data_IF_232527467018
#
_entry.id   IF_232527467018
#
_cell.length_a   1.000
_cell.length_b   1.000
_cell.length_c   1.000
_cell.angle_alpha   90.00
_cell.angle_beta   90.00
_cell.angle_gamma   90.00
#
_symmetry.space_group_name_H-M   'P 1'
#
loop_
_entity.id
_entity.type
_entity.pdbx_description
1 polymer ?
#
# COMPACT_ATOMS: atom_id res chain seq x y z
N UNK A 1 -3.46 11.03 11.12
CA UNK A 1 -3.74 10.19 10.00
C UNK A 1 -4.68 10.38 8.37
N UNK A 2 -5.94 11.26 9.35
CA UNK A 2 -7.26 11.35 8.56
C UNK A 2 -6.96 11.95 6.97
N UNK A 3 -5.83 13.10 7.01
CA UNK A 3 -5.87 13.82 5.83
C UNK A 3 -5.16 12.36 4.29
N UNK A 4 -4.59 11.60 4.65
CA UNK A 4 -3.84 10.75 3.33
C UNK A 4 -4.55 9.37 3.68
N UNK A 5 -5.38 9.28 5.02
CA UNK A 5 -6.24 7.78 4.76
C UNK A 5 -7.92 8.72 4.36
N UNK A 6 -8.05 9.53 4.22
CA UNK A 6 -9.31 10.08 3.40
C UNK A 6 -9.21 9.98 2.66
N UNK A 7 -7.84 9.74 1.71
CA UNK A 7 -7.20 9.90 0.26
C UNK A 7 -7.03 8.65 0.08
N UNK A 8 -6.39 7.83 0.50
CA UNK A 8 -5.90 6.88 0.47
C UNK A 8 -6.70 5.10 0.53
N UNK A 9 -7.45 5.27 1.96
CA UNK A 9 -8.86 4.34 2.25
C UNK A 9 -9.91 4.44 1.42
N UNK A 10 -9.89 5.10 -0.33
CA UNK A 10 -11.12 4.84 -0.81
C UNK A 10 -11.74 3.61 -0.77
N UNK A 11 -13.31 3.43 -1.28
CA UNK A 11 -13.79 2.08 -1.93
C UNK A 11 -13.23 0.97 -1.29
N UNK A 12 -13.25 0.85 -0.10
CA UNK A 12 -13.18 -0.46 0.69
C UNK A 12 -11.87 -1.21 0.60
N UNK A 13 -10.33 -0.08 0.37
CA UNK A 13 -9.22 -1.12 -0.19
C UNK A 13 -7.94 0.19 -0.18
N UNK A 14 -7.10 -0.27 0.31
CA UNK A 14 -5.83 1.00 -0.01
C UNK A 14 -5.45 1.09 -1.15
N UNK A 15 -5.46 2.74 -1.78
CA UNK A 15 -5.29 2.28 -3.01
C UNK A 15 -4.12 4.14 -2.69
N UNK A 16 -2.90 3.96 -2.72
CA UNK A 16 -1.42 4.79 -2.11
C UNK A 16 -1.90 6.07 -3.98
N UNK A 17 -1.60 6.75 -3.55
CA UNK A 17 -1.61 7.89 -4.51
C UNK A 17 -0.32 7.54 -5.30
N UNK A 18 -0.58 7.95 -6.73
CA UNK A 18 0.43 7.34 -7.83
C UNK A 18 1.11 8.42 -7.69
N UNK A 19 2.54 7.76 -8.25
CA UNK A 19 3.63 8.41 -8.15
C UNK A 19 4.46 9.27 -9.62
N UNK A 20 3.38 9.62 -10.13
CA UNK A 20 3.35 10.37 -11.47
C UNK A 20 3.00 12.13 -10.83
N UNK A 21 4.12 12.48 -10.11
CA UNK A 21 4.13 13.89 -9.80
C UNK A 21 3.71 13.85 -8.30
N UNK A 22 3.87 15.49 -8.09
CA UNK A 22 3.43 15.52 -6.23
C UNK A 22 2.14 15.99 -6.43
N UNK A 23 0.92 14.99 -5.38
CA UNK A 23 0.03 15.49 -4.43
C UNK A 23 -0.13 16.69 -4.08
N UNK A 24 -0.82 17.89 -4.92
CA UNK A 24 -1.09 18.91 -3.80
C UNK A 24 -3.04 19.30 -3.75
N UNK A 25 -2.53 19.41 -1.93
CA UNK A 25 -4.26 20.04 -1.56
C UNK A 25 -5.08 19.99 -2.27
N UNK A 26 -5.83 19.46 -2.39
CA UNK A 26 -7.31 19.63 -3.25
C UNK A 26 -7.38 19.62 -4.49
N UNK A 27 -6.12 18.90 -5.26
CA UNK A 27 -6.28 18.72 -6.43
C UNK A 27 -6.59 17.14 -6.82
N UNK A 28 -6.46 16.67 -8.06
CA UNK A 28 -6.72 14.90 -8.03
C UNK A 28 -5.34 14.38 -8.01
N UNK A 29 -5.36 13.40 -7.00
CA UNK A 29 -4.24 12.36 -6.96
C UNK A 29 -3.81 11.95 -8.42
N UNK A 30 -2.49 11.85 -8.68
CA UNK A 30 -2.35 11.01 -9.58
C UNK A 30 -2.70 9.15 -9.57
N UNK A 31 -3.45 8.64 -10.44
CA UNK A 31 -4.78 7.61 -10.29
C UNK A 31 -3.85 6.01 -10.11
N UNK A 32 -2.41 5.97 -10.91
CA UNK A 32 -1.76 5.06 -11.24
C UNK A 32 -0.21 5.01 -10.29
N UNK A 33 1.02 3.79 -11.10
CA UNK A 33 1.97 3.47 -10.36
C UNK A 33 2.35 3.50 -9.42
N UNK A 34 1.48 2.95 -8.56
CA UNK A 34 1.08 2.41 -7.04
C UNK A 34 2.16 1.65 -6.18
N UNK A 35 3.06 1.80 -5.85
CA UNK A 35 4.04 0.90 -5.31
C UNK A 35 4.06 0.54 -3.78
N UNK A 36 4.80 -0.60 -3.84
CA UNK A 36 5.36 -1.10 -2.88
C UNK A 36 5.40 -0.32 -1.45
N UNK A 37 6.65 0.45 -1.20
CA UNK A 37 6.89 1.46 -0.32
C UNK A 37 5.70 2.03 0.11
N UNK A 38 4.79 3.02 -0.34
CA UNK A 38 3.50 3.43 -0.01
C UNK A 38 2.75 2.32 0.85
N UNK A 39 2.51 1.43 0.43
CA UNK A 39 1.67 0.55 1.63
C UNK A 39 2.54 -0.09 2.22
N UNK A 40 3.79 -0.14 2.25
CA UNK A 40 4.32 -0.72 3.64
C UNK A 40 4.75 0.71 4.85
N UNK A 41 5.07 2.01 4.03
CA UNK A 41 5.16 2.89 5.32
C UNK A 41 3.70 3.24 5.68
N UNK A 42 2.48 3.52 5.04
CA UNK A 42 1.11 3.87 5.26
C UNK A 42 0.76 2.37 6.53
N UNK A 43 0.92 0.97 6.09
CA UNK A 43 1.36 0.64 7.12
C UNK A 43 1.52 0.83 8.66
N UNK A 44 2.56 0.64 8.50
CA UNK A 44 3.66 1.07 9.57
C UNK A 44 3.21 2.43 10.65
N UNK A 45 2.64 3.38 9.43
CA UNK A 45 2.11 4.42 10.34
C UNK A 45 0.73 4.00 10.82
N UNK A 46 0.10 3.43 10.61
CA UNK A 46 -1.11 3.00 11.32
C UNK A 46 -1.03 2.03 12.30
N UNK A 47 0.31 0.95 12.26
CA UNK A 47 0.25 0.27 13.65
C UNK A 47 0.84 1.06 14.49
N UNK A 48 1.93 2.42 14.69
CA UNK A 48 2.31 3.44 15.42
C UNK A 48 1.25 3.86 15.94
N UNK A 49 0.22 4.27 14.87
CA UNK A 49 -1.04 5.37 15.32
C UNK A 49 -2.02 3.85 16.66
N UNK A 50 -2.41 2.75 16.01
CA UNK A 50 -2.81 1.98 17.01
C UNK A 50 -1.97 1.55 18.34
N UNK A 51 -0.28 1.58 18.53
CA UNK A 51 0.44 1.30 19.47
C UNK A 51 -0.18 2.76 20.60
N UNK A 52 -0.26 4.06 20.19
CA UNK A 52 -0.29 5.02 21.27
C UNK A 52 -2.24 5.15 21.44
N UNK A 53 -2.88 5.05 20.14
CA UNK A 53 -4.06 5.46 20.27
C UNK A 53 -5.16 4.36 21.10
N UNK A 54 -4.34 3.21 20.64
CA UNK A 54 -5.66 2.13 20.94
C UNK A 54 -6.87 1.79 20.32
N UNK A 55 -6.99 2.45 19.25
CA UNK A 55 -8.34 2.81 18.55
C UNK A 55 -7.85 1.63 17.28
N UNK A 56 -8.75 0.11 17.49
CA UNK A 56 -8.81 -0.91 16.64
C UNK A 56 -8.91 -0.70 15.14
N UNK A 57 -9.53 0.97 14.58
CA UNK A 57 -9.98 1.70 13.75
C UNK A 57 -8.36 1.70 12.52
N UNK A 58 -7.74 2.26 13.80
CA UNK A 58 -5.99 1.82 12.85
C UNK A 58 -5.31 0.87 12.38
N UNK A 59 -5.80 -0.33 13.33
CA UNK A 59 -5.25 -1.63 13.27
C UNK A 59 -6.02 -2.08 11.91
N UNK A 60 -7.70 -2.20 11.69
CA UNK A 60 -8.27 -2.48 10.54
C UNK A 60 -7.43 -1.59 9.28
N UNK A 61 -7.13 -0.42 8.76
CA UNK A 61 -6.34 0.15 8.23
C UNK A 61 -5.10 -0.09 7.81
N UNK A 62 -4.21 -0.77 8.80
CA UNK A 62 -3.04 -1.59 8.47
C UNK A 62 -3.02 -2.47 7.87
N UNK A 63 -4.34 -3.39 8.39
CA UNK A 63 -4.52 -4.46 7.35
C UNK A 63 -4.91 -4.61 6.03
N UNK A 64 -5.49 -3.34 5.87
CA UNK A 64 -6.29 -2.85 4.83
C UNK A 64 -4.78 -2.75 3.30
N UNK A 65 -3.86 -1.71 4.23
CA UNK A 65 -2.38 -1.37 3.63
C UNK A 65 -1.68 -2.91 2.87
N UNK A 66 -1.45 -4.04 4.36
CA UNK A 66 -0.85 -5.00 4.40
C UNK A 66 -1.61 -5.72 3.21
N UNK A 67 -3.37 -5.98 2.90
CA UNK A 67 -3.82 -6.64 2.10
C UNK A 67 -3.69 -6.05 0.32
N UNK A 68 -3.35 -5.34 0.36
CA UNK A 68 -2.86 -4.60 -0.81
C UNK A 68 -1.86 -5.56 -1.95
N UNK A 69 -1.27 -6.03 -1.08
CA UNK A 69 -0.05 -7.00 -1.24
C UNK A 69 -0.51 -7.94 -2.48
N UNK A 70 -1.45 -8.61 -1.62
CA UNK A 70 -2.29 -9.27 -1.80
C UNK A 70 -3.56 -9.89 -3.06
N UNK A 71 -3.70 -8.62 -3.34
CA UNK A 71 -4.26 -8.11 -4.53
C UNK A 71 -6.34 -7.63 -3.80
N UNK A 72 -6.25 -7.31 -2.47
CA UNK A 72 -7.06 -6.31 -2.37
C UNK A 72 -6.45 -4.87 -2.71
N UNK A 73 -6.63 -4.70 -4.01
CA UNK A 73 -6.02 -3.21 -4.76
C UNK A 73 -6.87 -2.81 -6.05
N UNK A 74 -6.12 -1.49 -6.52
CA UNK A 74 -7.08 -1.27 -7.56
C UNK A 74 -7.41 -2.21 -8.79
N UNK A 75 -6.64 -3.51 -8.93
CA UNK A 75 -6.69 -4.10 -10.33
C UNK A 75 -7.02 -5.27 -9.57
N UNK A 76 -7.22 -5.84 -8.57
CA UNK A 76 -7.48 -7.12 -8.12
C UNK A 76 -6.56 -8.26 -8.49
N UNK A 77 -5.09 -7.84 -7.99
CA UNK A 77 -4.06 -8.76 -8.77
C UNK A 77 -3.07 -8.53 -7.43
N UNK A 78 -2.24 -10.05 -7.50
CA UNK A 78 -1.46 -9.85 -6.28
C UNK A 78 0.11 -9.54 -6.61
N UNK A 79 0.77 -8.59 -5.70
CA UNK A 79 1.96 -8.63 -6.48
C UNK A 79 3.04 -9.41 -5.63
N UNK A 80 2.31 -10.68 -5.04
CA UNK A 80 3.27 -11.57 -4.87
C UNK A 80 4.00 -12.33 -5.86
N UNK A 81 4.90 -12.56 -6.51
CA UNK A 81 5.16 -13.91 -7.50
C UNK A 81 5.16 -15.43 -6.32
N UNK A 82 4.24 -16.05 -6.84
CA UNK A 82 3.80 -17.26 -6.28
C UNK A 82 5.53 -18.00 -6.22
N UNK A 83 6.03 -18.34 -7.24
CA UNK A 83 7.36 -19.41 -7.31
C UNK A 83 8.59 -18.42 -7.18
N UNK A 84 8.61 -17.44 -6.89
CA UNK A 84 9.94 -17.27 -6.32
C UNK A 84 9.95 -16.61 -4.61
N UNK A 85 8.09 -15.96 -4.81
CA UNK A 85 8.23 -15.07 -3.28
C UNK A 85 8.44 -13.56 -3.19
N UNK A 86 9.16 -13.24 -4.35
CA UNK A 86 9.15 -11.34 -4.35
C UNK A 86 8.00 -11.22 -5.08
N UNK A 87 8.42 -9.79 -4.61
CA UNK A 87 7.50 -8.94 -4.86
C UNK A 87 7.83 -8.05 -6.22
N UNK A 88 6.65 -7.73 -6.84
CA UNK A 88 6.54 -7.11 -8.28
C UNK A 88 6.54 -5.41 -7.58
N UNK A 89 6.34 -4.64 -8.58
CA UNK A 89 7.29 -3.39 -8.50
C UNK A 89 5.96 -2.37 -8.25
N UNK A 90 4.62 -3.02 -8.18
CA UNK A 90 4.26 -1.99 -8.25
C UNK A 90 3.05 -2.47 -9.14
N UNK A 91 2.02 -1.32 -9.58
CA UNK A 91 0.33 -1.28 -10.31
C UNK A 91 0.70 -0.17 -11.60
N UNK A 92 0.48 -0.39 -12.43
CA UNK A 92 0.12 1.08 -13.62
C UNK A 92 -1.24 1.11 -14.12
N UNK A 93 -1.13 2.01 -15.32
CA UNK A 93 -2.47 2.14 -15.56
C UNK A 93 -3.13 0.47 -16.75
N UNK A 94 -2.42 -0.20 -17.20
CA UNK A 94 -2.42 -1.56 -17.72
C UNK A 94 -1.92 -3.21 -16.77
N UNK A 95 -1.43 -3.38 -15.24
CA UNK A 95 -1.57 -3.90 -14.91
C UNK A 95 -0.52 -4.10 -14.06
N UNK A 96 0.17 -5.20 -13.59
CA UNK A 96 1.42 -5.12 -12.77
C UNK A 96 2.56 -4.68 -13.07
N UNK A 97 3.64 -4.20 -12.67
CA UNK A 97 4.76 -3.70 -13.12
C UNK A 97 5.95 -5.08 -12.58
N UNK A 98 5.62 -5.85 -13.64
CA UNK A 98 6.66 -7.13 -13.29
C UNK A 98 8.54 -7.21 -12.49
N UNK A 99 9.03 -6.51 -12.72
CA UNK A 99 10.03 -5.44 -11.92
C UNK A 99 10.09 -6.31 -10.90
N UNK A 100 11.07 -6.79 -10.05
CA UNK A 100 11.38 -7.15 -8.79
C UNK A 100 12.84 -6.69 -8.47
N UNK A 101 12.52 -4.27 -7.50
CA UNK A 101 13.27 -4.22 -7.26
C UNK A 101 13.26 -4.59 -5.69
N UNK A 102 14.73 -4.27 -5.76
CA UNK A 102 15.17 -4.63 -3.98
C UNK A 102 13.98 -3.76 -3.13
N UNK A 103 13.68 -2.50 -3.54
CA UNK A 103 12.85 -1.69 -2.38
C UNK A 103 11.39 -1.98 -2.20
N UNK A 104 11.10 -3.08 -3.16
CA UNK A 104 9.80 -3.72 -3.58
C UNK A 104 10.11 -4.94 -2.79
N UNK A 105 11.28 -5.69 -2.66
CA UNK A 105 10.61 -6.74 -2.06
C UNK A 105 11.06 -5.97 -0.39
N UNK A 106 12.04 -5.76 0.02
CA UNK A 106 12.31 -5.16 1.46
C UNK A 106 10.69 -4.76 1.67
N UNK A 107 10.32 -3.54 1.12
CA UNK A 107 8.73 -3.25 1.43
C UNK A 107 7.91 -4.17 2.05
N UNK A 108 7.69 -5.38 1.05
CA UNK A 108 6.85 -6.72 1.28
C UNK A 108 7.66 -7.06 2.27
N UNK A 109 8.94 -7.43 2.49
CA UNK A 109 9.35 -7.94 3.90
C UNK A 109 8.95 -7.47 5.21
N UNK A 110 9.37 -6.71 5.45
CA UNK A 110 8.83 -5.44 6.26
C UNK A 110 7.77 -5.55 6.93
N UNK A 111 6.65 -5.45 5.93
CA UNK A 111 5.03 -5.40 5.72
C UNK A 111 4.74 -6.50 6.18
N UNK A 112 5.33 -7.89 5.96
CA UNK A 112 5.10 -9.12 6.28
C UNK A 112 5.61 -9.48 8.25
N UNK A 113 7.08 -8.85 8.23
CA UNK A 113 7.17 -9.14 9.38
C UNK A 113 6.45 -8.79 10.53
N UNK A 114 5.89 -7.39 9.97
CA UNK A 114 5.07 -6.29 11.48
C UNK A 114 3.49 -6.95 11.07
N UNK A 115 3.06 -7.95 10.19
CA UNK A 115 1.67 -8.49 10.09
C UNK A 115 1.36 -8.66 11.10
N UNK A 116 0.53 -7.73 12.36
CA UNK A 116 -0.57 -8.13 12.86
C UNK A 116 0.64 -8.65 14.77
#
# INVERSE_FOLDING_TARGET
>A
MDFLGSITLKDGYFKPVGSNGWYEKGKTPAEFDEQPIEACETMLAYLSYYEIMKDEQYLNNAVRCFNWFTGKNSKNLSLIDEESGACYDGLNETGINYNQGSESLISYGMAFLERY
#
